data_IF_714201011170
#
_entry.id   IF_714201011170
#
_cell.length_a   1.000
_cell.length_b   1.000
_cell.length_c   1.000
_cell.angle_alpha   90.00
_cell.angle_beta   90.00
_cell.angle_gamma   90.00
#
_symmetry.space_group_name_H-M   'P 1'
#
loop_
_entity.id
_entity.type
_entity.pdbx_description
1 polymer ?
#
# COMPACT_ATOMS: atom_id res chain seq x y z
N UNK A 1 -25.47 -74.47 -32.97
CA UNK A 1 -26.37 -72.89 -33.23
C UNK A 1 -25.88 -72.26 -31.80
N UNK A 2 -25.05 -71.46 -31.86
CA UNK A 2 -24.72 -70.83 -30.57
C UNK A 2 -25.18 -69.26 -30.66
N UNK A 3 -25.89 -68.87 -29.86
CA UNK A 3 -26.75 -67.71 -29.99
C UNK A 3 -25.79 -66.89 -28.98
N UNK A 4 -25.62 -65.38 -29.74
CA UNK A 4 -24.40 -64.58 -29.17
C UNK A 4 -25.45 -63.49 -28.41
N UNK A 5 -25.38 -63.22 -27.31
CA UNK A 5 -26.19 -62.17 -27.01
C UNK A 5 -25.48 -60.50 -26.82
N UNK A 6 -25.81 -59.55 -27.60
CA UNK A 6 -25.37 -58.64 -27.99
C UNK A 6 -25.71 -57.66 -26.98
N UNK A 7 -24.91 -57.20 -25.46
CA UNK A 7 -25.07 -56.10 -24.51
C UNK A 7 -25.19 -55.30 -25.28
N UNK A 8 -25.79 -54.55 -25.38
CA UNK A 8 -25.93 -52.80 -25.48
C UNK A 8 -25.87 -52.22 -24.11
N UNK A 9 -24.81 -51.47 -23.88
CA UNK A 9 -24.05 -50.65 -23.07
C UNK A 9 -24.43 -49.64 -23.49
N UNK A 10 -26.08 -49.08 -22.98
CA UNK A 10 -26.35 -47.48 -22.94
C UNK A 10 -25.32 -46.36 -22.00
N UNK A 11 -24.04 -45.68 -22.26
CA UNK A 11 -23.38 -44.70 -21.56
C UNK A 11 -24.51 -43.49 -21.34
N UNK A 12 -24.96 -43.54 -20.45
CA UNK A 12 -25.78 -42.22 -20.83
C UNK A 12 -24.78 -41.12 -19.86
N UNK A 13 -24.56 -40.26 -20.97
CA UNK A 13 -23.60 -38.68 -21.09
C UNK A 13 -24.21 -37.89 -19.90
N UNK A 14 -24.49 -38.00 -18.87
CA UNK A 14 -24.75 -36.77 -18.03
C UNK A 14 -24.02 -35.50 -18.65
N UNK A 15 -24.25 -34.86 -19.70
CA UNK A 15 -23.93 -33.75 -20.06
C UNK A 15 -24.71 -33.02 -18.52
N UNK A 16 -23.78 -32.31 -17.60
CA UNK A 16 -24.24 -31.11 -16.72
C UNK A 16 -23.93 -30.33 -17.44
N UNK A 17 -25.32 -29.66 -17.32
CA UNK A 17 -25.34 -28.16 -18.03
C UNK A 17 -25.21 -27.46 -16.88
N UNK A 18 -23.84 -26.94 -17.36
CA UNK A 18 -22.87 -26.02 -16.31
C UNK A 18 -23.84 -24.64 -16.75
N UNK A 19 -24.64 -24.08 -15.41
CA UNK A 19 -25.95 -23.46 -14.96
C UNK A 19 -24.93 -21.93 -16.06
N UNK A 20 -25.58 -21.13 -16.80
CA UNK A 20 -24.80 -20.31 -17.60
C UNK A 20 -25.15 -19.13 -16.29
N UNK A 21 -23.66 -18.90 -16.31
CA UNK A 21 -23.41 -17.60 -15.53
C UNK A 21 -24.34 -16.40 -15.79
N UNK A 22 -25.30 -15.72 -14.72
CA UNK A 22 -26.09 -14.59 -14.96
C UNK A 22 -25.17 -13.08 -15.43
N UNK A 23 -25.60 -12.89 -16.26
CA UNK A 23 -25.11 -11.36 -17.06
C UNK A 23 -26.29 -10.27 -17.20
N UNK A 24 -26.13 -9.17 -16.88
CA UNK A 24 -26.69 -7.84 -17.12
C UNK A 24 -27.04 -7.79 -18.58
N UNK A 25 -28.21 -7.28 -19.41
CA UNK A 25 -28.31 -6.90 -20.18
C UNK A 25 -27.46 -5.54 -20.97
N UNK A 26 -26.69 -5.06 -20.45
CA UNK A 26 -25.58 -3.87 -20.84
C UNK A 26 -26.60 -2.59 -21.20
N UNK A 27 -27.83 -2.34 -20.57
CA UNK A 27 -29.01 -1.48 -21.29
C UNK A 27 -28.62 -0.38 -20.68
N UNK A 28 -27.84 0.01 -20.09
CA UNK A 28 -28.10 1.47 -18.97
C UNK A 28 -28.46 1.06 -17.60
N UNK A 29 -28.85 -0.05 -17.74
CA UNK A 29 -30.01 -0.17 -15.98
C UNK A 29 -28.85 -0.32 -14.84
N UNK A 30 -29.36 0.45 -13.92
CA UNK A 30 -28.67 0.42 -12.68
C UNK A 30 -29.44 -1.00 -11.65
N UNK A 31 -28.33 -1.65 -11.34
CA UNK A 31 -28.73 -3.02 -10.57
C UNK A 31 -28.80 -2.80 -8.77
N UNK A 32 -28.77 -3.13 -8.40
CA UNK A 32 -29.24 -2.98 -6.39
C UNK A 32 -28.95 -4.32 -6.48
N UNK A 33 -28.44 -4.97 -4.96
CA UNK A 33 -28.47 -6.46 -4.45
C UNK A 33 -30.11 -6.86 -4.22
N UNK A 34 -30.80 -5.87 -3.56
CA UNK A 34 -32.51 -5.88 -3.95
C UNK A 34 -33.36 -6.03 -5.13
N UNK A 35 -32.66 -5.79 -6.18
CA UNK A 35 -33.29 -5.91 -7.79
C UNK A 35 -32.54 -6.88 -8.06
N UNK A 36 -31.64 -7.21 -7.98
CA UNK A 36 -30.74 -8.65 -8.33
C UNK A 36 -31.50 -9.89 -7.85
N UNK A 37 -32.18 -9.54 -6.31
CA UNK A 37 -32.59 -10.84 -5.41
C UNK A 37 -33.60 -10.94 -6.03
N UNK A 38 -34.65 -10.39 -6.98
CA UNK A 38 -35.62 -10.74 -7.61
C UNK A 38 -35.69 -11.14 -9.32
N UNK A 39 -34.59 -11.39 -9.57
CA UNK A 39 -34.28 -12.00 -10.79
C UNK A 39 -33.80 -13.45 -10.59
N UNK A 40 -34.39 -14.03 -11.12
CA UNK A 40 -34.11 -15.71 -11.00
C UNK A 40 -32.68 -15.98 -12.43
N UNK A 41 -31.89 -16.83 -11.25
CA UNK A 41 -30.70 -17.16 -11.77
C UNK A 41 -29.40 -16.20 -11.39
N UNK A 42 -29.81 -15.03 -10.92
CA UNK A 42 -29.12 -13.93 -10.49
C UNK A 42 -27.95 -14.73 -9.82
N UNK A 43 -28.47 -15.46 -8.81
CA UNK A 43 -27.93 -16.07 -7.38
C UNK A 43 -27.85 -15.30 -6.41
N UNK A 44 -28.17 -13.99 -5.90
CA UNK A 44 -28.37 -13.25 -5.31
C UNK A 44 -29.55 -13.26 -4.46
N UNK A 45 -30.19 -13.61 -3.00
CA UNK A 45 -31.09 -13.75 -2.35
C UNK A 45 -30.92 -13.45 -1.62
N UNK A 46 -32.22 -12.81 -0.56
CA UNK A 46 -32.58 -12.10 0.91
C UNK A 46 -32.58 -13.17 2.00
N UNK A 47 -31.48 -12.62 3.09
CA UNK A 47 -31.40 -13.94 3.84
C UNK A 47 -33.01 -13.54 4.90
N UNK A 48 -33.15 -14.05 6.01
CA UNK A 48 -34.19 -13.94 7.06
C UNK A 48 -33.17 -12.76 8.02
N UNK A 49 -32.37 -12.33 8.07
CA UNK A 49 -31.39 -11.64 9.09
C UNK A 49 -32.16 -10.05 8.27
N UNK A 50 -32.27 -10.17 6.71
CA UNK A 50 -32.22 -8.99 5.94
C UNK A 50 -30.70 -8.67 5.21
N UNK A 51 -30.00 -9.39 5.06
CA UNK A 51 -28.69 -9.54 4.39
C UNK A 51 -28.86 -10.10 3.05
N UNK A 52 -27.84 -9.87 2.16
CA UNK A 52 -28.27 -10.59 0.44
C UNK A 52 -26.82 -11.59 0.65
N UNK A 53 -27.20 -12.92 0.10
CA UNK A 53 -26.49 -13.96 0.04
C UNK A 53 -25.63 -13.32 -1.46
N UNK A 54 -24.93 -13.69 -2.20
CA UNK A 54 -24.53 -14.26 -3.17
C UNK A 54 -23.81 -15.58 -3.43
N UNK A 55 -24.52 -16.53 -3.47
CA UNK A 55 -23.98 -17.98 -4.14
C UNK A 55 -23.22 -18.27 -5.21
N UNK A 56 -23.52 -17.79 -6.42
CA UNK A 56 -22.76 -18.07 -7.19
C UNK A 56 -22.54 -16.86 -7.89
N UNK A 57 -21.30 -16.76 -9.18
CA UNK A 57 -20.83 -15.46 -9.97
C UNK A 57 -21.40 -15.16 -10.73
N UNK A 58 -21.75 -13.93 -10.64
CA UNK A 58 -22.50 -12.77 -11.95
C UNK A 58 -21.72 -11.82 -12.28
N UNK A 59 -22.51 -10.98 -13.61
CA UNK A 59 -21.57 -10.09 -14.00
C UNK A 59 -22.49 -9.18 -14.26
N UNK A 60 -22.09 -7.75 -13.86
CA UNK A 60 -22.91 -6.80 -14.24
C UNK A 60 -22.14 -6.04 -15.77
N UNK A 61 -22.43 -6.04 -16.78
CA UNK A 61 -22.46 -5.76 -18.27
C UNK A 61 -22.11 -4.35 -18.56
N UNK A 62 -21.04 -4.19 -19.12
CA UNK A 62 -20.30 -3.09 -19.76
C UNK A 62 -22.19 -1.64 -20.47
N UNK A 63 -21.72 -0.76 -19.46
CA UNK A 63 -23.33 0.27 -19.59
C UNK A 63 -24.12 -0.09 -18.38
N UNK A 64 -24.20 -0.85 -17.96
CA UNK A 64 -24.94 -0.81 -16.44
C UNK A 64 -23.74 -0.84 -15.19
N UNK A 65 -24.80 -0.57 -14.27
CA UNK A 65 -24.26 0.41 -12.80
C UNK A 65 -24.47 -1.00 -11.87
N UNK A 66 -23.79 -1.33 -10.91
CA UNK A 66 -24.00 -2.16 -10.00
C UNK A 66 -23.86 -0.89 -8.44
N UNK A 67 -25.05 -0.60 -8.03
CA UNK A 67 -25.29 0.37 -7.14
C UNK A 67 -25.65 -0.43 -5.42
N UNK A 68 -24.70 0.12 -4.60
CA UNK A 68 -25.00 -0.40 -3.22
C UNK A 68 -25.16 1.25 -2.57
N UNK A 69 -26.19 1.21 -2.60
CA UNK A 69 -26.84 2.93 -1.64
C UNK A 69 -27.44 3.04 -0.08
N UNK A 70 -27.17 1.96 0.18
CA UNK A 70 -27.89 1.43 1.90
C UNK A 70 -27.03 0.70 2.39
N UNK A 71 -27.23 1.11 3.97
CA UNK A 71 -26.64 -0.07 4.96
C UNK A 71 -26.55 -1.40 4.85
N UNK A 72 -26.48 -1.60 3.64
CA UNK A 72 -27.05 -3.40 3.44
C UNK A 72 -25.40 -3.95 3.64
N UNK A 73 -25.97 -5.49 4.18
CA UNK A 73 -24.86 -6.65 4.56
C UNK A 73 -24.84 -7.49 3.17
N UNK A 74 -24.12 -8.05 2.65
CA UNK A 74 -23.69 -8.65 1.53
C UNK A 74 -22.73 -9.78 1.69
N UNK A 75 -23.31 -10.77 1.62
CA UNK A 75 -22.43 -12.16 2.06
C UNK A 75 -22.26 -13.03 0.76
N UNK A 76 -20.69 -13.37 0.85
CA UNK A 76 -20.68 -13.98 -0.46
C UNK A 76 -19.92 -15.66 -0.15
N UNK A 77 -20.62 -16.30 -0.97
CA UNK A 77 -20.12 -18.15 -1.03
C UNK A 77 -18.92 -18.05 -1.21
N UNK A 78 -18.33 -19.41 -0.82
CA UNK A 78 -16.97 -19.62 -1.00
C UNK A 78 -16.76 -19.61 -2.95
N UNK A 79 -15.77 -19.29 -3.14
CA UNK A 79 -14.74 -18.74 -4.71
C UNK A 79 -15.92 -18.23 -5.34
N UNK A 80 -17.24 -17.45 -4.97
CA UNK A 80 -17.84 -16.38 -5.64
C UNK A 80 -16.96 -15.19 -5.85
N UNK A 81 -17.50 -14.95 -7.16
CA UNK A 81 -16.65 -13.88 -8.10
C UNK A 81 -18.16 -13.20 -8.26
N UNK A 82 -17.62 -11.56 -8.61
CA UNK A 82 -18.58 -10.65 -8.86
C UNK A 82 -17.94 -10.01 -10.12
N UNK A 83 -17.98 -9.56 -11.17
CA UNK A 83 -17.94 -9.00 -12.47
C UNK A 83 -18.51 -7.92 -12.89
N UNK A 84 -17.35 -6.60 -12.22
CA UNK A 84 -18.32 -5.26 -13.05
C UNK A 84 -17.55 -4.81 -14.13
N UNK A 85 -18.15 -4.98 -15.41
CA UNK A 85 -17.68 -4.65 -16.70
C UNK A 85 -18.16 -2.89 -17.10
N UNK A 86 -19.22 -2.60 -16.23
CA UNK A 86 -20.22 -1.33 -16.08
C UNK A 86 -19.60 -0.79 -14.96
N UNK A 87 -20.16 0.61 -14.32
CA UNK A 87 -19.56 1.32 -13.55
C UNK A 87 -20.12 0.41 -12.18
N UNK A 88 -19.44 0.92 -10.93
CA UNK A 88 -19.66 0.34 -9.37
C UNK A 88 -19.75 1.78 -8.79
N UNK A 89 -20.58 1.76 -8.10
CA UNK A 89 -21.36 3.09 -7.29
C UNK A 89 -22.20 2.58 -5.90
N UNK A 90 -20.87 2.59 -5.23
CA UNK A 90 -20.94 1.90 -3.49
C UNK A 90 -21.14 3.53 -2.67
N UNK A 91 -22.07 3.49 -2.72
CA UNK A 91 -22.13 4.94 -1.76
C UNK A 91 -23.48 5.13 -0.28
N UNK A 92 -23.27 3.70 0.36
CA UNK A 92 -24.32 3.98 1.49
C UNK A 92 -24.03 5.05 2.28
N UNK A 93 -25.17 5.44 2.74
CA UNK A 93 -25.10 7.25 3.99
C UNK A 93 -23.86 6.57 5.22
N UNK A 94 -24.22 5.68 5.59
CA UNK A 94 -23.32 5.16 6.89
C UNK A 94 -22.50 3.45 6.41
N UNK A 95 -22.95 2.72 6.82
CA UNK A 95 -21.71 1.88 6.44
C UNK A 95 -22.33 0.28 5.64
N UNK A 96 -22.42 0.06 4.80
CA UNK A 96 -22.11 -1.25 4.07
C UNK A 96 -21.38 -2.27 4.32
N UNK A 97 -21.43 -3.53 4.42
CA UNK A 97 -20.61 -4.70 4.81
C UNK A 97 -20.54 -5.19 3.92
N UNK A 98 -19.43 -6.30 3.05
CA UNK A 98 -19.35 -7.33 2.42
C UNK A 98 -18.18 -8.24 2.30
N UNK A 99 -18.93 -9.26 2.94
CA UNK A 99 -18.23 -10.29 4.16
C UNK A 99 -18.51 -11.99 2.97
N UNK A 100 -17.75 -12.74 3.80
CA UNK A 100 -18.07 -14.07 3.81
C UNK A 100 -19.71 -14.76 4.34
N UNK A 101 -20.04 -15.62 3.13
CA UNK A 101 -21.46 -16.13 3.99
C UNK A 101 -21.02 -17.19 5.33
N UNK A 102 -19.84 -17.61 5.61
CA UNK A 102 -19.48 -18.87 6.61
C UNK A 102 -17.98 -19.15 6.94
N UNK A 103 -17.33 -19.03 7.94
CA UNK A 103 -16.27 -19.20 8.46
C UNK A 103 -15.08 -19.53 7.53
N UNK A 104 -15.35 -20.81 6.74
CA UNK A 104 -14.25 -21.68 5.81
C UNK A 104 -14.46 -20.60 4.69
N UNK A 105 -15.62 -20.40 4.13
CA UNK A 105 -15.97 -19.26 2.96
C UNK A 105 -14.25 -18.26 2.51
N UNK A 106 -14.18 -18.47 1.36
CA UNK A 106 -12.99 -17.78 0.87
C UNK A 106 -13.57 -17.10 -0.79
N UNK A 107 -13.98 -15.98 -0.21
CA UNK A 107 -14.45 -15.49 -1.98
C UNK A 107 -13.57 -15.08 -2.75
N UNK A 108 -13.57 -14.89 -4.23
CA UNK A 108 -12.59 -14.47 -4.97
C UNK A 108 -13.19 -12.39 -4.66
N UNK A 109 -14.26 -12.38 -4.56
CA UNK A 109 -14.55 -10.93 -4.28
C UNK A 109 -14.73 -10.10 -5.61
N UNK A 110 -14.69 -8.84 -5.70
CA UNK A 110 -15.60 -8.10 -6.80
C UNK A 110 -14.02 -7.97 -7.79
N UNK A 111 -14.70 -8.02 -8.93
CA UNK A 111 -13.64 -7.89 -10.00
C UNK A 111 -14.03 -6.50 -10.81
N UNK A 112 -13.73 -5.18 -10.65
CA UNK A 112 -14.25 -4.46 -11.71
C UNK A 112 -12.95 -4.43 -12.54
N UNK A 113 -13.80 -5.20 -13.89
CA UNK A 113 -12.52 -5.07 -15.22
C UNK A 113 -13.47 -4.28 -16.50
N UNK A 114 -14.37 -4.02 -16.40
CA UNK A 114 -14.45 -3.09 -17.57
C UNK A 114 -14.01 -2.10 -17.96
N UNK A 115 -13.33 -2.04 -19.35
CA UNK A 115 -12.52 -1.07 -19.40
C UNK A 115 -12.57 0.51 -19.92
N UNK A 116 -14.14 0.54 -19.31
CA UNK A 116 -14.46 1.96 -19.39
C UNK A 116 -15.25 2.47 -18.06
N UNK A 117 -15.44 1.70 -17.37
CA UNK A 117 -16.42 1.34 -16.10
C UNK A 117 -15.26 1.80 -14.72
N UNK A 118 -16.54 3.28 -14.28
CA UNK A 118 -15.61 3.68 -13.07
C UNK A 118 -16.32 2.83 -12.03
N UNK A 119 -15.12 2.92 -10.50
CA UNK A 119 -15.68 2.76 -9.33
C UNK A 119 -15.73 3.91 -8.49
N UNK A 120 -16.64 4.04 -7.79
CA UNK A 120 -17.23 5.41 -6.92
C UNK A 120 -17.63 4.43 -5.76
N UNK A 121 -16.25 4.53 -4.89
CA UNK A 121 -16.52 3.46 -3.31
C UNK A 121 -16.65 4.60 -2.37
N UNK A 122 -17.27 4.39 -1.28
CA UNK A 122 -17.74 5.45 0.12
C UNK A 122 -18.17 4.71 0.95
N UNK A 123 -17.75 4.40 2.53
CA UNK A 123 -18.31 3.63 3.24
C UNK A 123 -18.76 2.46 3.50
N UNK A 124 -17.46 1.55 2.80
CA UNK A 124 -17.87 0.61 2.64
C UNK A 124 -17.14 -0.68 3.25
N UNK A 125 -17.35 -1.64 4.10
CA UNK A 125 -16.14 -2.36 4.49
C UNK A 125 -16.20 -3.63 3.64
N UNK A 126 -14.96 -3.81 3.26
CA UNK A 126 -14.58 -5.62 2.43
C UNK A 126 -13.99 -6.47 3.64
N UNK A 127 -14.67 -7.05 3.82
CA UNK A 127 -13.96 -7.98 5.28
C UNK A 127 -14.03 -9.53 4.78
N UNK A 128 -12.86 -9.92 4.47
CA UNK A 128 -12.52 -11.26 4.24
C UNK A 128 -12.76 -11.44 2.30
N UNK A 129 -13.07 -10.05 1.80
CA UNK A 129 -13.46 -10.23 0.31
C UNK A 129 -12.50 -9.11 -0.45
N UNK A 130 -11.77 -9.05 -1.33
CA UNK A 130 -10.72 -8.41 -1.94
C UNK A 130 -11.62 -7.81 -3.25
N UNK A 131 -11.00 -7.20 -3.64
CA UNK A 131 -11.18 -5.73 -4.55
C UNK A 131 -9.97 -5.89 -5.87
N UNK A 132 -10.59 -6.06 -6.92
CA UNK A 132 -9.68 -5.91 -8.13
C UNK A 132 -9.86 -4.92 -9.27
N UNK A 133 -9.37 -4.14 -9.33
CA UNK A 133 -9.22 -3.06 -10.25
C UNK A 133 -8.91 -3.04 -11.88
N UNK A 134 -9.41 -3.00 -12.73
CA UNK A 134 -8.79 -3.32 -14.19
C UNK A 134 -9.36 -2.23 -15.03
N UNK A 135 -9.76 -1.00 -14.64
CA UNK A 135 -10.43 -0.23 -15.91
C UNK A 135 -9.00 0.80 -16.86
N UNK A 136 -8.96 0.27 -17.89
CA UNK A 136 -7.77 1.48 -18.95
C UNK A 136 -7.83 2.52 -18.81
N UNK A 137 -9.61 2.68 -19.35
CA UNK A 137 -9.83 4.01 -19.54
C UNK A 137 -10.95 4.92 -18.53
N UNK A 138 -10.67 4.30 -17.17
CA UNK A 138 -11.73 4.59 -15.87
C UNK A 138 -10.25 4.84 -14.34
N UNK A 139 -11.43 5.17 -13.48
CA UNK A 139 -10.63 5.81 -12.56
C UNK A 139 -11.16 4.75 -11.08
N UNK A 140 -10.77 3.87 -10.00
CA UNK A 140 -11.15 4.20 -9.06
C UNK A 140 -11.34 5.14 -7.59
N UNK A 141 -12.47 5.50 -7.04
CA UNK A 141 -12.38 6.49 -6.01
C UNK A 141 -12.52 5.49 -4.80
N UNK A 142 -11.72 5.62 -3.55
CA UNK A 142 -12.11 5.20 -2.92
C UNK A 142 -12.01 5.68 -1.18
N UNK A 143 -12.94 6.87 -0.93
CA UNK A 143 -12.94 6.72 0.55
C UNK A 143 -13.77 6.54 1.81
N UNK A 144 -13.02 6.64 2.82
CA UNK A 144 -13.80 6.01 4.06
C UNK A 144 -14.06 4.72 3.74
N UNK A 145 -13.66 3.67 3.06
CA UNK A 145 -13.23 2.39 3.12
C UNK A 145 -12.70 0.99 4.06
N UNK A 146 -12.81 0.60 4.14
CA UNK A 146 -12.24 -0.54 5.51
C UNK A 146 -11.97 -1.59 4.42
N UNK A 147 -10.85 -2.31 4.02
CA UNK A 147 -10.18 -3.49 3.69
C UNK A 147 -9.78 -4.18 4.86
N UNK A 148 -10.62 -5.43 5.30
CA UNK A 148 -9.77 -6.17 6.49
C UNK A 148 -9.94 -7.77 6.55
N UNK A 149 -8.72 -8.60 6.86
CA UNK A 149 -8.80 -9.43 7.17
C UNK A 149 -8.83 -10.82 5.84
N UNK A 150 -8.37 -9.78 4.50
CA UNK A 150 -8.29 -10.62 3.01
C UNK A 150 -7.50 -12.01 2.86
N UNK A 151 -7.78 -12.81 2.75
CA UNK A 151 -7.09 -14.01 2.74
C UNK A 151 -6.27 -14.79 1.33
N UNK A 152 -6.28 -13.49 0.14
CA UNK A 152 -5.62 -13.42 -0.92
C UNK A 152 -6.04 -14.37 -1.82
N UNK A 153 -7.19 -14.45 -2.26
CA UNK A 153 -7.89 -15.37 -2.46
C UNK A 153 -8.33 -14.97 -4.06
N UNK A 154 -8.84 -13.52 -3.93
CA UNK A 154 -9.27 -12.71 -4.96
C UNK A 154 -7.96 -12.21 -5.79
N UNK A 155 -6.84 -11.92 -5.18
CA UNK A 155 -5.53 -11.73 -6.04
C UNK A 155 -3.91 -12.49 -4.91
N UNK A 156 -3.32 -11.91 -5.95
CA UNK A 156 -1.93 -12.56 -5.35
C UNK A 156 -1.26 -11.04 -5.17
N UNK A 157 -1.94 -9.73 -5.56
CA UNK A 157 -1.39 -8.39 -5.37
C UNK A 157 -2.07 -7.57 -4.19
N UNK A 158 -2.76 -7.92 -3.32
CA UNK A 158 -3.49 -7.47 -2.34
C UNK A 158 -4.77 -7.31 -2.18
N UNK A 159 -5.62 -6.79 -1.07
CA UNK A 159 -6.43 -6.43 -0.67
C UNK A 159 -7.17 -5.62 -1.61
N UNK A 160 -6.83 -4.67 -2.05
CA UNK A 160 -6.82 -3.87 -3.50
C UNK A 160 -5.91 -4.01 -4.11
N UNK A 161 -5.97 -4.54 -5.42
CA UNK A 161 -5.30 -5.00 -6.69
C UNK A 161 -5.73 -4.47 -7.91
N UNK A 162 -4.57 -3.68 -8.38
CA UNK A 162 -4.80 -3.41 -9.66
C UNK A 162 -3.89 -4.49 -10.53
N UNK A 163 -5.01 -4.99 -11.78
CA UNK A 163 -4.48 -5.75 -12.77
C UNK A 163 -4.68 -5.48 -14.35
N UNK A 164 -4.61 -3.75 -14.76
CA UNK A 164 -4.27 -3.55 -15.58
C UNK A 164 -3.70 -2.41 -15.68
N UNK A 165 -3.12 -1.35 -16.40
CA UNK A 165 -2.17 -0.46 -15.91
C UNK A 165 -3.18 0.89 -16.32
N UNK A 166 -3.37 1.59 -15.52
CA UNK A 166 -4.66 2.70 -15.24
C UNK A 166 -3.99 3.88 -14.43
N UNK A 167 -4.71 5.36 -14.61
CA UNK A 167 -4.39 6.09 -13.80
C UNK A 167 -5.82 7.43 -13.45
N UNK A 168 -5.26 7.98 -12.98
CA UNK A 168 -6.61 8.69 -11.70
C UNK A 168 -7.06 8.37 -10.56
N UNK A 169 -6.38 6.97 -10.33
CA UNK A 169 -6.50 6.47 -8.77
C UNK A 169 -6.85 7.10 -7.78
N UNK A 170 -8.02 7.45 -6.97
CA UNK A 170 -7.57 8.08 -5.56
C UNK A 170 -8.34 7.38 -4.25
N UNK A 171 -7.51 6.30 -3.33
CA UNK A 171 -7.55 6.35 -2.19
C UNK A 171 -7.43 7.01 -1.17
N UNK A 172 -8.30 7.21 -0.26
CA UNK A 172 -8.31 8.05 0.48
C UNK A 172 -9.42 7.71 1.83
N UNK A 173 -8.46 8.30 3.22
CA UNK A 173 -9.48 7.90 4.51
C UNK A 173 -9.69 6.74 4.84
N UNK A 174 -8.83 5.38 4.44
CA UNK A 174 -9.18 4.26 4.50
C UNK A 174 -8.62 3.72 5.17
N UNK A 175 -8.77 2.67 5.46
CA UNK A 175 -8.30 1.61 6.84
C UNK A 175 -7.87 0.31 5.87
N UNK A 176 -6.68 -0.30 6.27
CA UNK A 176 -6.56 -1.35 5.22
C UNK A 176 -5.92 -2.01 7.21
N UNK A 177 -6.31 -3.38 7.22
CA UNK A 177 -6.09 -3.81 8.62
C UNK A 177 -5.84 -5.28 8.84
N UNK A 178 -5.20 -5.78 9.42
CA UNK A 178 -4.73 -7.01 9.28
C UNK A 178 -5.05 -8.20 8.03
N UNK A 179 -4.46 -7.65 6.87
CA UNK A 179 -4.65 -8.22 5.43
C UNK A 179 -3.65 -9.68 4.92
N UNK A 180 -3.76 -10.38 5.27
CA UNK A 180 -3.04 -11.21 4.56
C UNK A 180 -1.59 -11.13 3.39
N UNK A 181 -2.16 -10.74 2.51
CA UNK A 181 -0.83 -10.30 1.61
C UNK A 181 -1.47 -8.59 1.90
N UNK A 182 -0.12 -7.91 0.87
CA UNK A 182 -0.66 -6.93 0.61
C UNK A 182 -1.88 -5.83 0.80
N UNK A 183 -1.86 -4.47 1.34
CA UNK A 183 -2.88 -4.14 1.38
C UNK A 183 -3.55 -3.26 0.12
N UNK A 184 -2.39 -2.87 -0.72
CA UNK A 184 -2.51 -2.20 -2.37
C UNK A 184 -1.68 -2.85 -2.84
N UNK A 185 -1.63 -3.19 -3.98
CA UNK A 185 -0.64 -3.79 -4.73
C UNK A 185 -1.56 -3.94 -6.10
N UNK A 186 0.00 -4.05 -7.23
CA UNK A 186 -0.64 -4.33 -8.76
C UNK A 186 0.69 -5.35 -9.50
N UNK A 187 0.29 -5.91 -10.32
CA UNK A 187 1.69 -6.58 -10.70
C UNK A 187 2.47 -5.81 -11.58
N UNK A 188 3.85 -6.83 -11.98
CA UNK A 188 5.02 -6.14 -12.37
C UNK A 188 4.98 -5.67 -13.39
N UNK A 189 3.89 -5.71 -14.85
CA UNK A 189 3.61 -5.26 -15.59
C UNK A 189 2.54 -4.47 -15.83
N UNK A 190 2.19 -4.15 -14.54
CA UNK A 190 0.53 -2.90 -14.90
C UNK A 190 1.01 -1.88 -13.90
N UNK A 191 1.55 -0.71 -14.56
CA UNK A 191 1.88 0.32 -13.92
C UNK A 191 0.16 1.15 -13.13
N UNK A 192 0.33 2.16 -12.32
CA UNK A 192 -0.95 2.49 -11.84
C UNK A 192 -0.54 3.96 -11.13
N UNK A 193 -0.94 4.64 -11.98
CA UNK A 193 -1.45 6.44 -11.43
C UNK A 193 -2.33 6.35 -10.04
N UNK A 194 -1.94 6.72 -9.08
CA UNK A 194 -2.53 6.20 -8.40
C UNK A 194 -2.08 7.90 -6.63
N UNK A 195 -3.41 7.80 -6.03
CA UNK A 195 -3.07 9.11 -5.24
C UNK A 195 -3.18 8.19 -3.49
N UNK A 196 -2.74 8.06 -2.96
CA UNK A 196 -3.08 7.23 -1.43
C UNK A 196 -2.85 8.31 -0.40
N UNK A 197 -3.84 8.53 0.21
CA UNK A 197 -3.93 9.99 1.18
C UNK A 197 -4.60 9.51 2.46
N UNK A 198 -4.25 9.92 3.89
CA UNK A 198 -4.68 9.97 4.75
C UNK A 198 -5.66 8.67 5.33
N UNK A 199 -4.82 7.42 4.94
CA UNK A 199 -5.18 6.21 4.99
C UNK A 199 -3.90 5.10 6.28
N UNK A 200 -4.69 4.61 7.06
CA UNK A 200 -4.00 3.85 7.72
C UNK A 200 -4.18 2.38 7.50
N UNK A 201 -2.70 1.95 7.54
CA UNK A 201 -2.45 0.56 7.07
C UNK A 201 -2.10 -0.03 7.98
N UNK A 202 -2.56 -0.94 8.86
CA UNK A 202 -2.31 -1.70 10.10
C UNK A 202 -2.03 -2.90 10.12
N UNK A 203 -0.81 -3.43 10.31
CA UNK A 203 -0.40 -5.21 10.19
C UNK A 203 -0.88 -5.64 9.33
N UNK A 204 -0.46 -5.47 7.80
CA UNK A 204 -0.96 -6.14 7.07
C UNK A 204 0.18 -6.88 6.15
N UNK A 205 -0.03 -8.04 5.54
CA UNK A 205 0.94 -9.22 5.10
C UNK A 205 1.36 -9.38 6.13
N UNK A 206 0.06 -10.63 6.91
CA UNK A 206 0.43 -11.25 7.64
C UNK A 206 0.84 -13.09 7.38
N UNK A 207 0.51 -13.32 6.28
CA UNK A 207 1.22 -14.71 5.94
C UNK A 207 3.24 -14.28 5.78
N UNK A 208 3.74 -13.19 6.22
CA UNK A 208 5.18 -13.01 6.84
C UNK A 208 6.18 -13.36 5.14
N UNK A 209 5.31 -13.18 4.58
CA UNK A 209 6.60 -13.48 2.99
C UNK A 209 6.87 -12.03 2.57
N UNK A 210 7.89 -11.89 1.61
CA UNK A 210 9.08 -10.67 1.27
C UNK A 210 8.05 -9.87 0.47
N UNK A 211 7.38 -9.30 1.62
CA UNK A 211 6.06 -8.20 0.41
C UNK A 211 5.97 -6.81 1.31
N UNK A 212 6.17 -5.31 1.09
CA UNK A 212 5.21 -4.50 1.65
C UNK A 212 3.88 -4.58 1.76
N UNK A 213 3.70 -3.54 2.38
CA UNK A 213 2.37 -3.56 3.22
C UNK A 213 1.78 -2.60 1.91
N UNK A 214 2.33 -2.01 1.33
CA UNK A 214 2.13 -0.58 -0.05
C UNK A 214 3.25 -1.31 -1.46
N UNK A 215 3.06 -2.08 -2.00
CA UNK A 215 3.33 -2.74 -3.45
C UNK A 215 2.86 -2.40 -4.84
N UNK A 216 3.91 -1.30 -5.27
CA UNK A 216 3.69 -0.50 -6.75
C UNK A 216 4.65 -0.99 -7.43
N UNK A 217 4.01 -1.23 -9.17
CA UNK A 217 5.00 -0.97 -9.75
C UNK A 217 4.63 0.23 -10.71
N UNK A 218 5.74 1.11 -10.92
CA UNK A 218 5.90 2.69 -11.40
C UNK A 218 6.44 2.52 -12.60
N UNK A 219 5.72 3.03 -13.73
CA UNK A 219 5.92 3.12 -15.44
C UNK A 219 5.26 4.35 -16.11
N UNK A 220 5.79 4.31 -16.97
CA UNK A 220 5.07 5.27 -18.06
C UNK A 220 5.03 6.59 -17.23
N UNK A 221 3.92 7.43 -17.56
CA UNK A 221 3.64 8.46 -17.69
C UNK A 221 2.65 8.82 -16.26
N UNK A 222 2.67 7.70 -15.25
CA UNK A 222 1.81 7.67 -14.34
C UNK A 222 2.51 8.02 -12.94
N UNK A 223 1.80 9.30 -12.13
CA UNK A 223 2.88 9.74 -10.67
C UNK A 223 1.94 8.77 -9.82
N UNK A 224 2.33 8.65 -9.26
CA UNK A 224 2.17 7.67 -7.66
C UNK A 224 2.83 8.78 -6.39
N UNK A 225 1.07 8.99 -5.47
CA UNK A 225 1.29 10.15 -4.57
C UNK A 225 0.99 9.01 -3.58
N UNK A 226 1.90 9.24 -2.55
CA UNK A 226 1.72 8.27 -1.10
C UNK A 226 1.62 9.79 0.28
N UNK A 227 0.52 9.94 0.19
CA UNK A 227 0.95 11.38 1.69
C UNK A 227 -0.16 11.21 2.61
N UNK A 228 0.63 11.94 3.98
CA UNK A 228 -0.53 11.69 5.34
C UNK A 228 -0.82 10.67 5.61
N UNK A 229 -0.45 9.34 5.55
CA UNK A 229 -0.35 8.15 5.51
C UNK A 229 0.36 7.69 7.19
N UNK A 230 -0.43 6.46 7.83
CA UNK A 230 -0.06 5.83 8.69
C UNK A 230 0.81 4.42 8.17
N UNK A 231 1.75 3.71 7.62
CA UNK A 231 2.08 2.21 7.93
C UNK A 231 2.29 1.73 8.88
N UNK A 232 1.80 1.16 9.48
CA UNK A 232 1.99 0.22 10.76
C UNK A 232 1.94 -0.97 10.93
N UNK A 233 3.61 -1.51 10.65
CA UNK A 233 4.12 -2.91 10.62
C UNK A 233 3.85 -4.09 11.58
N UNK A 234 3.10 -5.35 11.48
CA UNK A 234 2.86 -6.22 12.79
C UNK A 234 4.23 -6.68 13.04
N UNK A 235 5.44 -6.17 12.87
CA UNK A 235 7.11 -6.17 13.79
C UNK A 235 7.40 -7.72 12.78
N UNK A 236 6.74 -8.22 11.68
CA UNK A 236 7.09 -9.27 10.69
C UNK A 236 8.34 -9.06 10.39
N UNK A 237 9.14 -10.09 10.43
CA UNK A 237 10.49 -9.97 9.51
C UNK A 237 10.95 -10.00 8.02
N UNK A 238 9.64 -10.19 7.85
CA UNK A 238 9.54 -10.69 6.01
C UNK A 238 8.35 -9.05 5.77
N UNK A 239 7.79 -8.40 6.31
CA UNK A 239 6.42 -7.46 5.90
C UNK A 239 7.54 -6.13 6.19
N UNK A 240 8.09 -5.60 4.57
CA UNK A 240 8.40 -3.85 4.50
C UNK A 240 6.92 -3.16 4.58
N UNK A 241 7.14 -1.79 4.63
CA UNK A 241 6.28 -0.49 4.64
C UNK A 241 5.85 -0.53 3.49
N UNK A 242 6.24 0.31 2.71
CA UNK A 242 6.02 1.25 1.02
C UNK A 242 7.46 0.11 0.26
N UNK A 243 6.84 -0.46 -0.82
CA UNK A 243 7.38 -0.78 -1.89
C UNK A 243 7.35 -0.17 -3.06
N UNK A 244 8.44 0.63 -3.75
CA UNK A 244 8.12 1.17 -5.37
C UNK A 244 8.88 0.34 -6.37
N UNK A 245 8.36 -0.34 -7.46
CA UNK A 245 9.36 -0.79 -8.33
C UNK A 245 9.04 -0.60 -9.89
N UNK A 246 10.30 -1.17 -10.62
CA UNK A 246 9.82 -1.28 -11.98
C UNK A 246 11.14 -1.78 -12.55
N UNK A 247 10.98 -3.15 -11.85
CA UNK A 247 11.70 -4.13 -12.45
C UNK A 247 11.78 -4.70 -13.60
N UNK A 248 10.91 -4.58 -14.27
CA UNK A 248 10.88 -4.72 -15.63
C UNK A 248 12.08 -3.38 -16.75
N UNK A 249 12.25 -2.83 -16.16
CA UNK A 249 12.93 -1.77 -16.80
C UNK A 249 12.48 -0.78 -17.61
N UNK A 250 10.80 -0.84 -17.64
CA UNK A 250 10.15 0.05 -18.55
C UNK A 250 10.50 1.84 -18.42
N UNK A 251 9.69 2.48 -19.46
CA UNK A 251 9.99 3.90 -19.37
C UNK A 251 9.07 4.00 -18.19
N UNK A 252 9.88 5.27 -17.55
CA UNK A 252 9.14 5.80 -16.63
C UNK A 252 9.23 7.81 -16.87
N UNK A 253 8.44 8.69 -16.69
CA UNK A 253 8.51 9.61 -16.94
C UNK A 253 7.97 10.05 -15.56
N UNK A 254 6.78 9.56 -15.23
CA UNK A 254 6.41 9.99 -13.92
C UNK A 254 6.89 10.03 -13.04
N UNK A 255 6.61 10.24 -12.15
CA UNK A 255 7.28 10.34 -10.25
C UNK A 255 6.68 9.64 -9.18
N UNK A 256 7.51 9.59 -8.32
CA UNK A 256 6.87 8.77 -7.17
C UNK A 256 6.91 10.01 -5.48
N UNK A 257 6.24 10.06 -5.47
CA UNK A 257 5.90 10.83 -4.37
C UNK A 257 5.84 10.43 -3.05
N UNK A 258 6.74 10.95 -2.09
CA UNK A 258 6.54 9.73 -0.58
C UNK A 258 6.51 10.65 0.62
N UNK A 259 5.49 11.49 1.04
CA UNK A 259 5.67 12.39 1.45
C UNK A 259 4.71 12.77 3.11
N UNK A 260 5.28 13.37 4.33
CA UNK A 260 4.53 13.50 5.09
C UNK A 260 3.85 12.30 5.93
N UNK A 261 4.28 10.75 5.80
CA UNK A 261 3.89 10.09 5.94
C UNK A 261 4.53 9.16 7.61
N UNK A 262 4.03 8.43 8.59
CA UNK A 262 4.42 7.82 9.54
C UNK A 262 4.56 6.46 9.38
N UNK A 263 5.46 5.73 9.65
CA UNK A 263 6.30 4.43 8.64
C UNK A 263 7.03 4.24 9.70
N UNK A 264 6.21 2.87 10.52
CA UNK A 264 7.00 2.35 11.65
C UNK A 264 7.29 0.89 11.74
N UNK A 265 7.64 0.35 12.07
CA UNK A 265 7.85 -1.02 13.28
C UNK A 265 7.24 -2.04 11.70
N UNK A 266 7.97 -1.65 10.70
CA UNK A 266 8.42 -2.68 9.42
C UNK A 266 9.44 -3.80 9.28
N UNK A 267 9.79 -4.13 8.29
CA UNK A 267 11.02 -4.85 8.67
C UNK A 267 12.19 -3.40 7.42
N UNK A 268 11.70 -2.76 6.83
CA UNK A 268 12.18 -1.43 6.16
C UNK A 268 10.66 -0.41 5.80
N UNK A 269 11.25 0.48 6.29
CA UNK A 269 10.53 1.69 5.99
C UNK A 269 9.58 1.89 4.51
N UNK A 270 10.73 2.42 4.15
CA UNK A 270 10.31 2.43 2.39
C UNK A 270 11.82 1.78 1.69
N UNK A 271 11.41 1.11 0.25
CA UNK A 271 12.17 0.85 -0.77
C UNK A 271 12.08 1.01 -2.00
N UNK A 272 12.73 1.98 -2.77
CA UNK A 272 12.59 1.92 -4.44
C UNK A 272 14.05 0.43 -5.34
N UNK A 273 12.82 0.13 -6.53
CA UNK A 273 14.06 -1.35 -7.04
C UNK A 273 14.07 -0.77 -8.42
N UNK A 274 15.01 -0.54 -9.15
CA UNK A 274 15.12 -0.81 -10.57
C UNK A 274 14.93 0.96 -10.96
N UNK A 275 14.62 1.50 -12.10
CA UNK A 275 14.54 2.89 -12.25
C UNK A 275 13.35 3.43 -12.28
N UNK A 276 13.24 4.17 -10.80
CA UNK A 276 12.03 4.98 -10.64
C UNK A 276 12.49 6.01 -9.57
N UNK A 277 12.12 7.28 -10.39
CA UNK A 277 12.26 8.80 -9.81
C UNK A 277 11.64 8.87 -8.76
N UNK A 278 12.35 9.38 -7.51
CA UNK A 278 11.33 9.24 -6.05
C UNK A 278 11.72 10.66 -5.90
N UNK A 279 10.40 11.57 -4.77
CA UNK A 279 10.80 12.65 -4.04
C UNK A 279 10.35 12.04 -2.48
N UNK A 280 11.07 12.19 -1.39
CA UNK A 280 10.62 11.35 -0.44
C UNK A 280 10.95 12.58 0.62
N UNK A 281 10.02 13.37 1.22
CA UNK A 281 9.78 14.15 1.95
C UNK A 281 8.97 14.29 3.45
N UNK A 282 9.59 14.79 4.56
CA UNK A 282 8.83 14.85 5.80
C UNK A 282 8.24 13.71 6.09
N UNK A 283 9.27 12.43 6.05
CA UNK A 283 8.08 11.29 6.85
C UNK A 283 8.96 10.79 7.79
N UNK A 284 8.24 10.46 8.90
CA UNK A 284 9.01 10.15 9.68
C UNK A 284 8.72 8.70 10.05
N UNK A 285 10.01 7.89 9.86
CA UNK A 285 10.17 6.54 9.87
C UNK A 285 10.69 5.77 11.25
N UNK A 286 10.00 4.96 11.80
CA UNK A 286 10.14 4.79 12.86
C UNK A 286 10.54 3.38 13.25
N UNK A 287 11.55 2.47 13.66
CA UNK A 287 11.67 1.34 14.44
C UNK A 287 11.69 0.23 13.11
N UNK A 288 12.02 0.81 11.54
CA UNK A 288 11.75 -0.52 10.82
C UNK A 288 12.81 -0.96 10.27
N UNK A 289 13.24 -1.79 11.74
CA UNK A 289 14.13 -2.56 11.83
C UNK A 289 13.79 -4.59 12.20
N UNK A 290 12.86 -4.93 11.72
CA UNK A 290 12.39 -6.04 12.20
C UNK A 290 13.04 -7.21 11.53
N UNK A 291 14.04 -6.89 10.34
CA UNK A 291 14.78 -8.36 9.76
C UNK A 291 15.76 -8.31 10.23
N UNK A 292 15.76 -10.03 10.39
CA UNK A 292 16.82 -10.60 11.43
C UNK A 292 18.56 -10.35 10.87
N UNK A 293 18.49 -10.14 9.63
CA UNK A 293 19.90 -10.20 8.70
C UNK A 293 19.86 -8.83 8.26
N UNK A 294 20.73 -8.15 9.01
CA UNK A 294 20.81 -6.26 8.61
C UNK A 294 21.24 -6.60 6.92
N UNK A 295 21.85 -7.90 6.24
CA UNK A 295 22.70 -7.55 4.95
C UNK A 295 21.36 -7.70 3.86
N UNK A 296 19.84 -8.46 4.71
CA UNK A 296 18.57 -8.56 3.88
C UNK A 296 17.17 -7.10 4.07
N UNK A 297 17.75 -6.26 4.92
CA UNK A 297 16.89 -5.37 4.87
C UNK A 297 17.11 -5.10 6.56
N UNK A 298 15.76 -3.75 6.70
CA UNK A 298 16.12 -3.35 8.11
C UNK A 298 16.55 -1.73 7.99
N UNK A 299 16.44 -1.48 6.45
CA UNK A 299 16.69 0.42 6.42
C UNK A 299 15.62 0.99 6.75
N UNK A 300 15.53 2.27 7.14
CA UNK A 300 14.84 3.51 7.73
C UNK A 300 14.17 3.44 5.87
N UNK A 301 15.03 3.71 4.77
CA UNK A 301 15.10 4.15 3.32
C UNK A 301 15.96 2.65 2.45
N UNK A 302 15.41 2.13 1.31
CA UNK A 302 16.54 1.16 0.66
C UNK A 302 16.39 1.86 -0.67
N UNK A 303 17.33 1.98 -1.48
CA UNK A 303 17.16 2.36 -2.69
C UNK A 303 18.20 1.50 -3.73
N UNK A 304 17.53 0.20 -4.21
CA UNK A 304 17.87 -0.72 -5.19
C UNK A 304 18.07 -0.08 -6.45
N UNK A 305 19.15 0.40 -7.36
CA UNK A 305 18.65 0.59 -8.67
C UNK A 305 20.05 0.22 -9.16
N UNK A 306 19.60 -1.05 -10.09
CA UNK A 306 20.59 -1.55 -11.21
C UNK A 306 20.92 -0.98 -12.19
N UNK A 307 20.62 0.33 -12.80
CA UNK A 307 20.07 0.96 -14.21
C UNK A 307 21.21 2.25 -14.03
N UNK A 308 21.22 2.76 -13.18
CA UNK A 308 22.02 3.89 -13.28
C UNK A 308 20.80 5.21 -13.61
N UNK A 309 19.65 4.94 -13.15
CA UNK A 309 18.80 5.93 -14.01
C UNK A 309 17.85 6.70 -12.90
N UNK A 310 17.73 6.53 -11.66
CA UNK A 310 16.52 6.84 -10.79
C UNK A 310 17.66 8.25 -10.07
N UNK A 311 16.45 9.42 -10.19
CA UNK A 311 16.50 10.47 -9.54
C UNK A 311 15.63 10.58 -8.11
N UNK A 312 16.46 10.56 -7.06
CA UNK A 312 15.80 10.52 -5.79
C UNK A 312 16.28 11.37 -4.89
N UNK A 313 15.44 12.20 -4.63
CA UNK A 313 15.32 13.73 -4.25
C UNK A 313 14.39 13.35 -2.54
N UNK A 314 15.89 13.58 -1.35
CA UNK A 314 15.20 13.79 -0.16
C UNK A 314 14.98 14.93 0.74
N UNK A 315 14.41 15.19 1.50
CA UNK A 315 14.46 16.78 2.54
C UNK A 315 13.40 16.52 3.54
N UNK A 316 14.04 16.58 5.03
CA UNK A 316 12.97 16.69 5.81
C UNK A 316 12.58 15.69 6.58
N UNK A 317 13.35 14.11 6.07
CA UNK A 317 12.66 13.21 6.84
C UNK A 317 13.63 13.03 7.77
N UNK A 318 12.61 12.39 8.71
CA UNK A 318 12.96 11.26 10.71
C UNK A 318 13.60 10.41 10.28
N UNK A 319 14.76 9.92 10.21
CA UNK A 319 14.95 8.22 10.53
C UNK A 319 15.31 7.60 11.53
N UNK A 320 14.47 7.29 12.48
CA UNK A 320 14.77 6.49 13.89
C UNK A 320 14.51 4.96 14.04
N UNK A 321 16.10 4.29 14.60
CA UNK A 321 15.72 3.01 14.52
C UNK A 321 15.99 2.10 14.12
N UNK A 322 16.34 2.44 12.30
CA UNK A 322 16.41 1.54 11.88
C UNK A 322 18.30 0.79 11.73
N UNK A 323 18.12 -0.89 11.61
CA UNK A 323 19.18 -1.17 10.84
C UNK A 323 20.15 -0.17 10.27
N UNK A 324 19.99 0.33 9.62
CA UNK A 324 20.21 0.89 8.63
C UNK A 324 19.71 2.89 8.49
N UNK A 325 19.95 3.61 8.25
CA UNK A 325 19.73 4.46 8.44
C UNK A 325 18.73 4.81 6.83
N UNK A 326 19.67 5.06 5.51
CA UNK A 326 19.55 4.56 4.10
C UNK A 326 21.03 3.71 3.90
N UNK A 327 20.55 3.09 3.15
CA UNK A 327 20.97 1.97 2.15
C UNK A 327 21.05 2.48 0.54
N UNK A 328 22.12 1.96 0.33
CA UNK A 328 22.38 2.03 -1.46
C UNK A 328 22.88 0.70 -1.85
N UNK A 329 22.51 -0.26 -1.98
CA UNK A 329 23.44 -1.14 -1.97
C UNK A 329 23.97 -2.05 -3.42
N UNK A 330 23.55 -1.08 -4.00
CA UNK A 330 24.22 -0.97 -5.53
C UNK A 330 24.04 -0.31 -6.43
N UNK A 331 24.29 -0.02 -7.66
CA UNK A 331 24.16 0.70 -8.64
C UNK A 331 24.70 2.35 -8.65
N UNK A 332 24.22 3.36 -9.12
CA UNK A 332 24.86 4.19 -9.04
C UNK A 332 23.61 5.07 -9.93
N UNK A 333 22.69 5.12 -8.61
CA UNK A 333 21.24 6.39 -8.67
C UNK A 333 21.56 7.69 -8.36
N UNK A 334 21.29 8.51 -9.11
CA UNK A 334 21.52 10.54 -8.42
C UNK A 334 20.69 10.10 -7.70
N UNK A 335 21.60 10.47 -5.99
CA UNK A 335 20.77 11.10 -4.73
C UNK A 335 20.98 11.71 -4.17
N UNK A 336 20.45 12.96 -4.08
CA UNK A 336 20.41 14.24 -3.51
C UNK A 336 19.64 13.96 -2.13
N UNK A 337 20.03 14.00 -1.06
CA UNK A 337 19.87 14.06 0.31
C UNK A 337 20.45 15.39 0.84
N UNK A 338 20.77 16.32 0.13
CA UNK A 338 21.02 17.65 0.64
C UNK A 338 22.51 18.27 -0.53
N UNK A 339 22.17 19.40 -0.90
CA UNK A 339 22.90 20.06 -1.67
C UNK A 339 22.76 21.63 -1.47
N UNK A 340 23.43 22.71 -0.96
CA UNK A 340 23.33 23.23 -0.55
C UNK A 340 24.14 24.65 -0.63
N UNK A 341 25.36 24.48 -1.72
CA UNK A 341 26.27 25.11 -2.05
C UNK A 341 25.60 26.47 -2.93
N UNK A 342 24.72 26.49 -3.98
CA UNK A 342 24.35 27.04 -4.51
C UNK A 342 22.43 27.33 -4.45
N UNK A 343 21.96 28.45 -3.77
CA UNK A 343 20.44 28.30 -3.35
C UNK A 343 19.99 28.67 -4.38
N UNK A 344 20.39 29.26 -5.18
CA UNK A 344 19.60 29.29 -6.57
C UNK A 344 20.16 28.33 -7.64
N UNK A 345 20.47 26.92 -7.56
CA UNK A 345 20.47 25.81 -8.56
C UNK A 345 19.34 25.14 -8.04
N UNK A 346 19.22 24.77 -9.55
CA UNK A 346 17.45 23.94 -10.00
C UNK A 346 17.63 22.67 -9.24
N UNK A 347 18.84 22.19 -8.80
CA UNK A 347 18.99 20.87 -8.07
C UNK A 347 19.42 21.37 -6.20
N UNK A 348 19.05 22.61 -6.27
CA UNK A 348 19.05 22.73 -4.33
C UNK A 348 18.40 22.29 -3.51
N UNK A 349 18.98 21.61 -2.58
CA UNK A 349 18.34 20.66 -1.53
C UNK A 349 18.84 21.23 -0.12
N UNK A 350 17.79 21.57 0.59
CA UNK A 350 18.54 22.29 2.29
C UNK A 350 18.65 20.97 3.16
N UNK A 351 18.55 19.55 2.42
CA UNK A 351 18.52 18.79 3.40
C UNK A 351 17.44 18.42 4.47
N UNK A 352 17.85 18.68 5.78
CA UNK A 352 17.23 18.88 6.70
C UNK A 352 16.80 17.16 7.03
N UNK A 353 17.30 16.39 6.59
CA UNK A 353 17.10 14.84 6.93
C UNK A 353 17.43 14.71 8.20
N UNK A 354 16.87 13.86 9.19
CA UNK A 354 17.40 14.16 10.79
C UNK A 354 17.61 12.43 10.75
N UNK A 355 18.98 11.81 11.13
CA UNK A 355 19.21 10.31 11.76
C UNK A 355 18.98 10.39 13.34
N UNK A 356 18.34 9.46 14.05
CA UNK A 356 18.43 8.66 15.20
C UNK A 356 18.61 7.11 15.43
N UNK A 357 19.66 6.86 16.41
CA UNK A 357 19.95 5.73 16.71
C UNK A 357 19.70 4.27 15.71
N UNK A 358 20.29 4.92 14.43
CA UNK A 358 20.19 3.51 13.62
C UNK A 358 21.53 2.99 13.70
N UNK A 359 21.57 1.63 13.44
CA UNK A 359 22.76 0.93 13.35
C UNK A 359 22.26 -0.67 13.88
N UNK A 360 23.48 -1.69 13.91
CA UNK A 360 23.05 -2.75 13.96
C UNK A 360 24.68 -3.40 14.55
N UNK A 361 24.29 -4.67 15.35
CA UNK A 361 25.80 -5.14 15.90
C UNK A 361 26.81 -4.21 16.20
N UNK A 362 26.25 -3.53 17.09
CA UNK A 362 27.09 -1.80 17.92
C UNK A 362 27.91 -0.80 16.69
N UNK A 363 27.25 -1.44 15.26
CA UNK A 363 28.11 0.04 14.86
C UNK A 363 26.95 0.35 14.25
N UNK A 364 27.03 1.60 13.55
CA UNK A 364 26.19 3.17 13.40
C UNK A 364 26.26 3.20 12.11
N UNK A 365 25.42 3.32 11.38
CA UNK A 365 25.04 3.32 9.94
C UNK A 365 23.72 4.19 9.95
N UNK A 366 24.20 5.87 9.62
CA UNK A 366 23.00 6.71 8.87
C UNK A 366 22.90 6.52 7.32
N UNK A 367 24.22 6.30 6.71
CA UNK A 367 24.61 6.13 5.29
C UNK A 367 25.16 4.71 4.80
N UNK A 368 24.76 4.04 4.31
CA UNK A 368 25.61 2.76 3.20
C UNK A 368 25.94 2.73 2.12
N UNK A 369 26.11 3.98 1.80
CA UNK A 369 26.63 3.41 -0.21
C UNK A 369 27.66 2.58 -0.51
N UNK A 370 27.17 1.60 -1.19
CA UNK A 370 27.91 0.63 -1.49
C UNK A 370 27.61 0.43 -3.13
N UNK A 371 26.93 1.56 -3.77
CA UNK A 371 27.04 2.19 -5.15
C UNK A 371 28.03 2.98 -5.09
N UNK A 372 28.01 3.01 -6.42
CA UNK A 372 29.28 3.83 -7.32
C UNK A 372 29.22 5.34 -7.54
N UNK A 373 27.92 5.86 -7.09
CA UNK A 373 27.75 7.63 -7.51
C UNK A 373 28.06 7.95 -6.38
N UNK A 374 28.42 9.36 -6.51
CA UNK A 374 28.38 10.66 -5.77
C UNK A 374 26.94 10.79 -5.16
N UNK A 375 27.08 10.48 -3.55
CA UNK A 375 25.84 11.22 -2.97
C UNK A 375 25.73 12.63 -2.40
N UNK A 376 24.96 13.42 -2.51
CA UNK A 376 24.89 15.05 -2.06
C UNK A 376 24.23 14.82 -0.51
N UNK A 377 24.45 15.23 0.41
CA UNK A 377 23.87 14.83 1.66
C UNK A 377 24.18 15.85 2.76
N UNK A 378 24.54 17.17 2.15
CA UNK A 378 24.93 18.06 2.83
C UNK A 378 23.49 18.90 3.59
N UNK A 379 23.68 19.66 4.41
CA UNK A 379 22.37 20.26 5.41
C UNK A 379 21.79 19.07 6.34
N UNK A 380 22.12 17.70 6.43
CA UNK A 380 21.82 17.16 7.09
C UNK A 380 22.06 17.19 8.93
N UNK A 381 21.10 16.32 9.66
CA UNK A 381 21.83 15.96 11.18
C UNK A 381 21.71 14.88 11.08
N UNK A 382 23.20 14.14 11.38
CA UNK A 382 23.96 12.86 11.96
C UNK A 382 23.38 13.02 13.24
N UNK A 383 23.87 11.17 13.46
CA UNK A 383 23.28 10.03 15.05
C UNK A 383 25.00 10.78 15.44
N UNK A 384 25.42 11.46 15.68
CA UNK A 384 26.82 11.72 16.23
C UNK A 384 26.44 13.24 17.54
N UNK A 385 27.80 13.14 18.23
CA UNK A 385 26.71 14.09 19.31
C UNK A 385 27.36 15.26 18.96
N UNK A 386 28.31 15.61 18.18
CA UNK A 386 28.71 17.25 17.61
C UNK A 386 29.15 16.36 16.29
N UNK A 387 28.30 17.56 15.19
CA UNK A 387 28.09 17.44 13.35
C UNK A 387 30.05 17.61 12.93
N UNK A 388 30.69 17.34 13.31
CA UNK A 388 31.99 17.72 13.05
C UNK A 388 32.27 16.11 11.74
N UNK A 389 32.80 16.70 10.67
CA UNK A 389 33.41 15.92 9.72
C UNK A 389 33.97 14.45 10.21
N UNK A 390 35.03 14.56 10.96
CA UNK A 390 35.34 13.27 11.80
C UNK A 390 34.45 12.32 12.31
N UNK A 391 33.56 12.83 13.37
CA UNK A 391 32.25 12.10 14.03
C UNK A 391 31.38 11.77 12.73
N UNK A 392 30.96 12.49 11.87
CA UNK A 392 29.99 11.60 11.18
C UNK A 392 30.91 11.15 9.81
N UNK A 393 31.99 11.34 9.90
CA UNK A 393 32.57 9.96 8.93
C UNK A 393 32.39 8.92 9.57
N UNK A 394 31.82 8.54 11.07
CA UNK A 394 32.06 7.07 11.22
C UNK A 394 30.74 6.94 11.34
N UNK A 395 29.57 7.23 10.93
CA UNK A 395 28.21 6.65 10.75
C UNK A 395 27.95 7.01 9.47
N UNK A 396 29.04 6.73 8.73
CA UNK A 396 29.14 6.90 6.49
C UNK A 396 29.77 5.92 6.38
N UNK A 397 29.59 4.80 5.42
CA UNK A 397 29.70 3.88 4.42
C UNK A 397 29.89 4.49 3.29
N UNK A 398 31.08 4.80 2.90
CA UNK A 398 31.24 5.28 1.26
C UNK A 398 32.71 5.24 0.66
N UNK A 399 33.42 6.32 0.10
CA UNK A 399 34.66 6.09 -0.45
C UNK A 399 35.94 6.29 0.18
N UNK A 400 35.49 6.41 1.43
CA UNK A 400 36.79 6.67 2.17
C UNK A 400 37.01 5.24 2.82
N UNK A 401 36.35 4.53 3.29
CA UNK A 401 36.33 2.95 3.84
C UNK A 401 36.51 1.95 2.00
N UNK A 402 36.23 2.45 1.43
CA UNK A 402 36.50 1.37 0.04
C UNK A 402 36.28 2.08 -0.91
N UNK A 403 37.61 2.41 -1.86
CA UNK A 403 37.54 3.35 -2.96
C UNK A 403 36.97 3.31 -4.21
N UNK A 404 36.62 2.05 -4.51
CA UNK A 404 35.49 1.31 -5.35
C UNK A 404 34.06 1.89 -5.10
N UNK A 405 33.50 2.47 -4.25
CA UNK A 405 32.34 3.02 -3.49
C UNK A 405 32.15 4.33 -4.22
N UNK A 406 30.73 4.70 -4.07
CA UNK A 406 30.94 6.74 -4.60
C UNK A 406 31.41 7.15 -3.27
N UNK A 407 31.60 8.75 -3.81
CA UNK A 407 31.71 9.69 -2.56
C UNK A 407 30.50 9.99 -1.77
N UNK A 408 30.32 9.94 -0.49
CA UNK A 408 29.52 10.90 -0.14
C UNK A 408 29.93 12.64 0.41
N UNK A 409 29.21 13.65 -0.04
CA UNK A 409 29.45 14.68 -0.02
C UNK A 409 28.46 15.24 1.61
N UNK A 410 28.69 15.31 2.34
CA UNK A 410 28.02 15.27 3.96
C UNK A 410 28.27 16.77 4.52
N UNK A 411 29.38 17.34 3.88
CA UNK A 411 29.79 19.05 4.97
C UNK A 411 29.33 19.84 3.84
N UNK A 412 28.79 21.45 4.28
CA UNK A 412 28.43 21.68 5.84
C UNK A 412 27.16 20.61 6.40
N UNK A 413 27.31 19.92 7.63
CA UNK A 413 26.07 19.36 8.30
C UNK A 413 25.50 20.47 8.75
N UNK A 414 24.22 20.06 9.11
CA UNK A 414 23.15 20.83 10.07
C UNK A 414 23.15 21.16 11.24
N UNK A 415 23.38 22.07 11.86
CA UNK A 415 24.00 22.36 13.58
C UNK A 415 22.77 22.01 14.36
N UNK A 416 22.74 21.12 15.34
CA UNK A 416 21.23 21.12 16.01
C UNK A 416 20.82 22.42 16.67
N UNK A 417 21.49 23.06 16.83
CA UNK A 417 21.50 24.74 17.73
C UNK A 417 20.35 25.53 16.77
N UNK A 418 20.29 25.76 15.40
CA UNK A 418 19.58 25.96 14.76
C UNK A 418 18.32 25.44 14.11
N UNK A 419 17.48 24.41 14.64
CA UNK A 419 15.95 24.06 14.74
C UNK A 419 15.56 25.31 15.97
N UNK A 420 14.18 25.57 15.70
CA UNK A 420 13.00 26.03 16.44
C UNK A 420 12.97 25.38 17.66
N UNK A 421 13.10 24.97 18.75
CA UNK A 421 13.14 24.68 19.60
C UNK A 421 11.67 23.86 19.68
N UNK A 422 11.24 22.79 19.43
CA UNK A 422 10.09 21.67 19.89
C UNK A 422 9.50 22.69 21.32
N UNK A 423 8.43 22.90 21.08
CA UNK A 423 8.08 23.23 22.18
C UNK A 423 7.76 22.02 23.16
N UNK A 424 7.81 21.58 24.15
CA UNK A 424 7.88 20.35 25.29
C UNK A 424 6.20 20.97 25.20
N UNK A 425 5.26 20.47 24.75
CA UNK A 425 4.18 20.52 24.68
C UNK A 425 3.96 19.70 26.20
N UNK A 426 3.51 20.54 27.89
CA UNK A 426 3.08 20.14 28.56
C UNK A 426 2.52 19.15 28.92
N UNK A 427 2.72 18.08 29.54
CA UNK A 427 1.93 16.96 29.27
C UNK A 427 0.62 17.61 30.31
N UNK A 428 -0.64 17.98 29.93
CA UNK A 428 -1.93 18.21 30.36
C UNK A 428 -1.79 16.60 30.25
N UNK A 429 -2.74 15.75 30.90
CA UNK A 429 -3.42 14.54 30.76
C UNK A 429 -5.01 15.10 31.14
N UNK A 430 -5.49 15.77 29.47
CA UNK A 430 -6.72 16.09 29.68
C UNK A 430 -8.09 15.04 29.91
N UNK A 431 -7.55 13.70 29.86
CA UNK A 431 -8.57 13.10 29.35
C UNK A 431 -8.98 12.80 28.21
N UNK A 432 -8.82 13.75 27.21
CA UNK A 432 -9.32 13.58 25.98
C UNK A 432 -8.67 12.53 24.70
N UNK A 433 -9.80 11.81 24.40
CA UNK A 433 -9.27 11.26 22.97
C UNK A 433 -9.08 11.75 22.13
N UNK A 434 -8.06 11.48 20.90
CA UNK A 434 -7.62 11.88 19.84
C UNK A 434 -7.64 10.76 18.54
N UNK A 435 -8.55 11.31 17.81
CA UNK A 435 -8.69 9.78 16.47
C UNK A 435 -7.30 10.23 15.99
N UNK A 436 -6.89 8.72 14.94
CA UNK A 436 -5.29 8.64 14.61
C UNK A 436 -4.59 10.13 13.56
N UNK A 437 -5.58 10.82 13.65
CA UNK A 437 -5.58 12.06 12.91
C UNK A 437 -5.09 13.45 14.01
N UNK A 438 -4.51 13.17 14.85
CA UNK A 438 -5.07 14.14 15.99
C UNK A 438 -6.36 14.96 16.24
N UNK A 439 -7.41 13.97 15.90
CA UNK A 439 -8.30 15.53 16.11
C UNK A 439 -9.21 14.89 17.14
N UNK A 440 -9.41 15.51 18.51
CA UNK A 440 -10.41 15.41 19.57
C UNK A 440 -11.08 15.23 19.93
N UNK A 441 -11.85 13.98 20.39
CA UNK A 441 -13.14 14.05 20.56
C UNK A 441 -13.26 13.32 22.17
N UNK A 442 -14.44 13.71 22.71
CA UNK A 442 -15.01 13.15 23.78
C UNK A 442 -15.87 12.34 23.68
N UNK A 443 -16.34 11.71 22.58
CA UNK A 443 -17.12 10.54 22.65
C UNK A 443 -16.83 9.43 21.49
N UNK A 444 -15.48 8.91 22.03
CA UNK A 444 -15.31 7.99 21.19
C UNK A 444 -16.43 6.66 20.65
N UNK A 445 -16.50 6.69 19.49
CA UNK A 445 -17.22 5.49 18.75
C UNK A 445 -16.20 4.41 18.31
N UNK A 446 -16.75 3.00 18.49
CA UNK A 446 -15.57 2.11 18.36
C UNK A 446 -14.07 2.37 17.15
N UNK A 447 -13.42 1.66 17.56
CA UNK A 447 -12.19 1.92 16.48
C UNK A 447 -10.98 2.36 17.56
N UNK A 448 -9.58 2.61 16.84
CA UNK A 448 -8.29 3.23 17.80
C UNK A 448 -8.18 4.43 18.10
N UNK A 449 -8.24 4.83 19.45
CA UNK A 449 -7.97 6.43 19.70
C UNK A 449 -6.43 6.26 20.63
N UNK A 450 -5.89 7.80 20.62
CA UNK A 450 -4.80 7.88 21.29
C UNK A 450 -5.61 8.90 22.76
N UNK A 451 -5.15 8.59 24.06
CA UNK A 451 -5.39 9.48 25.17
C UNK A 451 -4.61 8.89 26.00
N UNK A 452 -3.91 10.28 25.98
CA UNK A 452 -2.71 10.37 27.63
C UNK A 452 -1.37 9.64 27.18
N UNK A 453 -0.73 9.58 25.78
CA UNK A 453 -0.45 9.09 25.24
C UNK A 453 -0.20 7.95 25.12
N UNK A 454 -1.46 6.92 25.08
CA UNK A 454 -1.29 5.82 24.33
C UNK A 454 -2.25 5.54 24.04
N UNK A 455 -2.26 4.51 22.71
CA UNK A 455 -3.33 3.42 22.21
C UNK A 455 -4.40 2.82 22.87
N UNK A 456 -5.70 3.14 22.71
CA UNK A 456 -6.88 2.83 23.38
C UNK A 456 -7.67 1.93 21.92
N UNK A 457 -8.02 0.90 22.04
CA UNK A 457 -9.19 0.28 21.32
C UNK A 457 -10.47 0.37 22.07
N UNK A 458 -11.45 1.22 21.63
CA UNK A 458 -12.89 1.81 21.64
C UNK A 458 -13.56 0.52 21.18
N UNK A 459 -14.37 -0.22 21.92
CA UNK A 459 -15.26 -1.61 21.31
C UNK A 459 -16.83 -0.52 20.98
#
# INVERSE_FOLDING_TARGET
MKKIYALFFMTAIAAGAMAQEFTTDGSGNVYTFNSLSQIEGSGVTVQDDGSYLVSQNFTIAEGDVLQLVNNDVIKMANAVQVTVNGNADFAPADTAVITRDAEDSAPKGFWMLGENGNANLKNVTFEYVGLVFGGINSSLHADNCTFTLHNGKSSSSGALAFNASCGGNIVENCYFIENTLNAIGNGATNPVGIIIRNCLFWHNTTDNRNKPQINLTCAGDYDVVITDNQVIGGQFNLSGGIGVSNMMGMGHTGKVYIENNYIADNRYGFTSIGSVDCIIRNNKMINNCYETDPNNGGSCVSIYDRSSSSNIYMEGNWMEGGLWGITVPTGAPNINLGKVEDPEAEDYNPGNNTFVNNGNGGVLYDLFNNGTATIWAQGNTWNVAEQTEENIEQVIYHQVDDPSKGLVIFMPAKNPGSSVKEVEAAEQADGTYYNLMGVPTQNPTGGIYIKDGKKILVK
#
